data_IF_045059550331
#
_entry.id   IF_045059550331
#
_cell.length_a   1.000
_cell.length_b   1.000
_cell.length_c   1.000
_cell.angle_alpha   90.00
_cell.angle_beta   90.00
_cell.angle_gamma   90.00
#
_symmetry.space_group_name_H-M   'P 1'
#
loop_
_entity.id
_entity.type
_entity.pdbx_description
1 polymer ?
#
# COMPACT_ATOMS: atom_id res chain seq x y z
N UNK A 1 9.70 -8.92 -12.60
CA UNK A 1 10.29 -9.89 -12.27
C UNK A 1 10.95 -9.60 -10.59
N UNK A 2 11.94 -8.62 -10.50
CA UNK A 2 12.50 -7.95 -9.63
C UNK A 2 12.09 -7.56 -7.97
N UNK A 3 11.01 -7.15 -8.41
CA UNK A 3 9.96 -6.61 -7.22
C UNK A 3 9.21 -8.10 -6.26
N UNK A 4 9.17 -8.83 -7.28
CA UNK A 4 8.32 -10.30 -6.65
C UNK A 4 9.50 -10.68 -5.75
N UNK A 5 10.67 -10.93 -6.31
CA UNK A 5 11.58 -11.65 -5.22
C UNK A 5 12.32 -10.88 -4.13
N UNK A 6 12.26 -9.51 -4.12
CA UNK A 6 12.39 -8.97 -2.91
C UNK A 6 11.00 -9.22 -2.17
N UNK A 7 10.12 -8.97 -2.47
CA UNK A 7 8.62 -9.37 -1.20
C UNK A 7 9.22 -10.75 -0.84
N UNK A 8 9.27 -11.73 -1.56
CA UNK A 8 9.30 -12.68 -0.79
C UNK A 8 10.70 -13.41 -0.05
N UNK A 9 11.76 -12.43 0.16
CA UNK A 9 12.78 -11.98 1.05
C UNK A 9 12.49 -11.58 2.03
N UNK A 10 11.34 -11.00 2.36
CA UNK A 10 11.12 -10.00 3.29
C UNK A 10 9.96 -10.66 3.77
N UNK A 11 9.16 -11.93 3.30
CA UNK A 11 8.22 -12.85 4.18
C UNK A 11 8.45 -13.22 5.30
N UNK A 12 9.60 -14.17 5.31
CA UNK A 12 10.27 -15.08 6.81
C UNK A 12 10.70 -13.93 7.40
N UNK A 13 11.13 -13.10 7.34
CA UNK A 13 11.67 -11.46 8.32
C UNK A 13 10.08 -11.56 8.99
N UNK A 14 9.28 -11.21 8.35
CA UNK A 14 7.70 -10.95 9.12
C UNK A 14 7.22 -11.99 9.63
N UNK A 15 7.33 -13.11 9.57
CA UNK A 15 7.00 -14.30 10.11
C UNK A 15 7.86 -14.34 11.68
N UNK A 16 9.34 -14.43 11.41
CA UNK A 16 9.86 -14.11 12.24
C UNK A 16 9.82 -13.14 13.29
N UNK A 17 9.89 -11.79 13.07
CA UNK A 17 9.23 -10.91 13.66
C UNK A 17 7.28 -11.19 14.21
N UNK A 18 6.50 -11.89 14.00
CA UNK A 18 5.19 -12.30 14.23
C UNK A 18 5.41 -13.20 15.79
N UNK A 19 6.55 -14.40 15.51
CA UNK A 19 6.65 -14.78 16.47
C UNK A 19 7.65 -14.57 17.60
N UNK A 20 8.21 -13.51 17.68
CA UNK A 20 8.95 -12.69 18.66
C UNK A 20 8.08 -11.82 19.13
N UNK A 21 7.28 -11.06 18.27
CA UNK A 21 6.86 -9.74 18.57
C UNK A 21 5.80 -9.25 18.79
N UNK A 22 5.02 -10.69 18.66
CA UNK A 22 3.25 -10.96 17.68
C UNK A 22 3.29 -10.04 16.36
N UNK A 23 1.82 -10.01 15.92
CA UNK A 23 1.70 -9.74 14.22
C UNK A 23 1.80 -8.26 14.41
N UNK A 24 1.30 -8.00 15.51
CA UNK A 24 0.91 -6.28 15.53
C UNK A 24 2.27 -5.12 15.19
N UNK A 25 3.58 -5.95 16.00
CA UNK A 25 4.80 -5.03 15.54
C UNK A 25 4.77 -4.97 13.29
N UNK A 26 5.22 -6.29 13.20
CA UNK A 26 5.13 -5.83 11.58
C UNK A 26 4.31 -5.44 10.95
N UNK A 27 3.51 -5.48 11.46
CA UNK A 27 1.89 -4.90 10.18
C UNK A 27 1.90 -3.41 10.44
N UNK A 28 2.30 -3.07 12.22
CA UNK A 28 2.45 -1.38 11.98
C UNK A 28 3.73 -0.74 11.34
N UNK A 29 5.15 -1.46 11.62
CA UNK A 29 5.87 -1.11 10.46
C UNK A 29 6.18 -0.97 8.94
N UNK A 30 5.33 -2.26 8.66
CA UNK A 30 4.57 -2.40 7.40
C UNK A 30 3.85 -1.60 6.86
N UNK A 31 2.88 -1.07 7.53
CA UNK A 31 1.94 0.23 7.08
C UNK A 31 2.64 1.58 7.64
N UNK A 32 3.92 1.65 8.00
CA UNK A 32 4.58 2.63 7.84
C UNK A 32 5.62 3.05 6.80
N UNK A 33 6.07 1.69 6.40
CA UNK A 33 6.94 1.73 5.65
C UNK A 33 5.68 2.03 4.26
N UNK A 34 4.85 1.81 4.40
CA UNK A 34 3.86 1.94 3.43
C UNK A 34 3.40 3.83 3.12
N UNK A 35 3.52 4.52 4.09
CA UNK A 35 3.25 5.64 3.91
C UNK A 35 4.49 6.51 3.66
N UNK A 36 5.58 5.71 4.00
CA UNK A 36 6.54 6.37 3.23
C UNK A 36 6.83 6.56 1.97
N UNK A 37 6.81 4.86 1.55
CA UNK A 37 6.60 4.45 0.18
C UNK A 37 5.99 5.48 -1.49
N UNK A 38 4.44 5.49 -0.27
CA UNK A 38 3.33 6.51 -1.16
C UNK A 38 3.82 7.88 -1.42
N UNK A 39 4.62 8.51 0.18
CA UNK A 39 5.11 9.83 -0.23
C UNK A 39 6.55 9.72 -0.97
N UNK A 40 7.25 8.71 -0.65
CA UNK A 40 8.27 9.27 -2.12
C UNK A 40 7.67 9.08 -3.66
N UNK A 41 6.41 8.42 -3.91
CA UNK A 41 5.96 8.36 -5.27
C UNK A 41 5.29 9.78 -5.48
N UNK A 42 5.03 10.74 -4.71
CA UNK A 42 4.31 11.78 -4.61
C UNK A 42 5.66 12.69 -4.61
N UNK A 43 7.13 12.60 -4.62
CA UNK A 43 7.88 13.17 -4.59
C UNK A 43 8.29 12.72 -6.22
N UNK A 44 7.88 12.30 -7.33
CA UNK A 44 8.32 11.83 -8.24
C UNK A 44 8.23 12.61 -9.54
N UNK A 45 9.64 13.37 -10.28
CA UNK A 45 9.69 14.41 -11.14
C UNK A 45 9.90 14.19 -12.28
N UNK A 46 9.40 14.78 -13.58
CA UNK A 46 10.45 14.34 -14.96
C UNK A 46 11.56 14.33 -14.96
N UNK A 47 12.50 15.01 -14.45
CA UNK A 47 13.90 14.91 -14.12
C UNK A 47 14.68 13.97 -12.90
N UNK A 48 13.14 13.04 -12.37
CA UNK A 48 14.10 12.27 -11.56
C UNK A 48 15.32 11.30 -11.72
N UNK A 49 16.30 10.96 -11.18
CA UNK A 49 17.23 10.57 -11.49
C UNK A 49 16.05 8.75 -11.09
N UNK A 50 16.73 7.66 -11.84
CA UNK A 50 16.27 6.50 -11.53
C UNK A 50 16.43 5.88 -10.14
N UNK A 51 16.79 6.44 -9.32
CA UNK A 51 17.03 6.12 -7.57
C UNK A 51 15.56 6.11 -7.19
N UNK A 52 14.65 7.46 -7.49
CA UNK A 52 13.77 7.42 -6.76
C UNK A 52 12.83 6.41 -7.36
N UNK A 53 12.52 6.25 -8.51
CA UNK A 53 11.45 5.02 -8.82
C UNK A 53 12.27 3.80 -8.49
N UNK A 54 13.37 3.18 -8.05
CA UNK A 54 13.75 2.75 -7.32
C UNK A 54 13.67 2.47 -5.86
N UNK A 55 13.85 3.51 -5.20
CA UNK A 55 13.43 3.68 -3.42
C UNK A 55 11.87 2.95 -3.78
N UNK A 56 11.28 3.49 -4.52
CA UNK A 56 9.20 2.99 -4.34
C UNK A 56 9.26 1.97 -4.20
N UNK A 57 9.95 0.99 -5.84
CA UNK A 57 9.74 -0.22 -5.61
C UNK A 57 10.08 -1.26 -4.29
N UNK A 58 11.16 -0.90 -3.34
CA UNK A 58 11.93 -1.11 -2.68
C UNK A 58 11.28 -1.28 -1.58
N UNK A 59 10.96 -0.06 -1.10
CA UNK A 59 9.82 0.18 -0.15
C UNK A 59 8.15 -0.28 -0.23
N UNK A 60 7.66 -0.59 -1.36
CA UNK A 60 6.78 -0.96 -2.06
C UNK A 60 6.77 -2.85 -1.53
N UNK A 61 7.85 -3.16 -1.74
CA UNK A 61 7.92 -4.85 -1.23
C UNK A 61 8.29 -4.91 -0.04
N UNK A 62 9.13 -4.34 0.54
CA UNK A 62 8.92 -4.60 1.82
C UNK A 62 7.48 -4.31 2.41
N UNK A 63 6.87 -3.14 1.91
CA UNK A 63 5.26 -3.24 2.52
C UNK A 63 4.58 -4.14 2.65
N UNK A 64 4.65 -5.13 1.24
CA UNK A 64 3.48 -6.15 0.59
C UNK A 64 4.63 -7.43 1.43
N UNK A 65 5.58 -7.71 1.83
CA UNK A 65 6.50 -8.84 2.64
C UNK A 65 5.70 -8.32 3.72
N UNK A 66 5.87 -7.25 4.47
CA UNK A 66 5.88 -7.06 5.84
C UNK A 66 4.33 -7.04 6.19
N UNK A 67 3.46 -6.60 5.70
CA UNK A 67 1.92 -5.98 6.31
C UNK A 67 1.18 -7.05 5.52
N UNK A 68 1.50 -7.64 4.23
CA UNK A 68 0.34 -8.76 4.40
C UNK A 68 0.08 -9.77 4.86
N UNK A 69 1.63 -10.76 5.33
CA UNK A 69 1.13 -11.92 5.83
C UNK A 69 1.08 -11.43 7.58
N UNK A 70 1.30 -10.26 8.24
CA UNK A 70 1.27 -9.84 9.38
C UNK A 70 -0.17 -9.88 9.75
N UNK A 71 -1.09 -8.75 8.56
CA UNK A 71 -2.21 -9.09 8.51
C UNK A 71 -3.26 -10.21 8.63
N UNK A 72 -2.96 -10.78 8.00
CA UNK A 72 -3.67 -12.16 6.93
C UNK A 72 -3.58 -13.35 8.44
N UNK A 73 -2.43 -13.30 8.92
CA UNK A 73 -2.42 -13.88 10.63
C UNK A 73 -2.90 -13.20 11.57
N UNK A 74 -2.99 -11.82 12.04
CA UNK A 74 -3.88 -11.74 13.16
C UNK A 74 -5.09 -11.30 12.80
N UNK A 75 -5.75 -11.50 11.55
CA UNK A 75 -6.85 -11.91 11.17
C UNK A 75 -7.59 -13.37 11.41
N UNK A 76 -6.90 -14.06 10.83
CA UNK A 76 -6.96 -15.94 10.84
C UNK A 76 -7.03 -16.55 12.85
N UNK A 77 -6.08 -15.69 13.27
CA UNK A 77 -5.79 -15.62 14.73
C UNK A 77 -6.78 -15.64 15.47
N UNK A 78 -7.63 -14.72 15.13
CA UNK A 78 -8.74 -14.15 15.97
C UNK A 78 -9.87 -15.37 16.37
N UNK A 79 -9.85 -16.32 14.83
CA UNK A 79 -11.26 -16.98 14.82
C UNK A 79 -10.51 -18.25 15.73
N UNK A 80 -11.61 -19.15 15.83
CA UNK A 80 -11.72 -20.63 16.72
C UNK A 80 -11.35 -21.22 15.28
N UNK A 81 -10.50 -22.44 15.81
CA UNK A 81 -9.83 -23.06 14.54
C UNK A 81 -10.73 -23.44 13.55
N UNK A 82 -11.75 -24.11 14.31
CA UNK A 82 -13.17 -24.76 13.43
C UNK A 82 -13.64 -23.62 12.25
N UNK A 83 -13.49 -22.02 12.25
CA UNK A 83 -13.46 -21.07 11.47
C UNK A 83 -12.57 -20.76 10.95
N UNK A 84 -11.21 -20.79 11.17
CA UNK A 84 -10.07 -20.54 10.33
C UNK A 84 -10.44 -20.03 8.92
N UNK A 85 -10.95 -21.52 8.09
CA UNK A 85 -10.94 -21.94 6.52
C UNK A 85 -11.68 -20.65 5.94
N UNK A 86 -13.19 -20.25 6.76
CA UNK A 86 -13.79 -19.33 6.81
C UNK A 86 -13.64 -17.69 6.80
N UNK A 87 -12.24 -17.91 7.70
CA UNK A 87 -12.06 -16.03 8.19
C UNK A 87 -10.54 -15.87 6.87
N UNK A 88 -10.11 -17.09 6.72
CA UNK A 88 -9.11 -16.78 5.40
C UNK A 88 -10.09 -16.59 3.96
N UNK A 89 -10.89 -17.02 3.82
CA UNK A 89 -11.77 -17.05 2.76
C UNK A 89 -12.31 -15.13 2.83
N UNK A 90 -13.02 -14.88 3.72
CA UNK A 90 -13.22 -13.18 4.08
C UNK A 90 -11.54 -12.64 3.84
N UNK A 91 -11.08 -12.80 4.61
CA UNK A 91 -9.80 -12.11 4.54
C UNK A 91 -9.49 -11.95 2.62
N UNK A 92 -9.69 -13.15 1.66
CA UNK A 92 -9.28 -13.05 0.24
C UNK A 92 -10.20 -11.88 -0.04
N UNK A 93 -11.48 -12.40 -0.23
CA UNK A 93 -12.52 -11.07 -0.37
C UNK A 93 -12.53 -9.83 -0.11
N UNK A 94 -12.21 -10.18 1.13
CA UNK A 94 -11.85 -7.91 1.50
C UNK A 94 -10.74 -7.62 1.12
N UNK A 95 -9.48 -8.35 0.77
CA UNK A 95 -8.53 -8.00 0.04
C UNK A 95 -8.81 -7.92 -1.50
N UNK A 96 -9.66 -8.54 -2.10
CA UNK A 96 -10.03 -8.22 -3.28
C UNK A 96 -11.17 -7.05 -3.56
N UNK A 97 -11.77 -7.39 -2.88
CA UNK A 97 -12.56 -5.82 -2.92
C UNK A 97 -11.85 -4.23 -2.59
N UNK A 98 -10.91 -4.12 -2.07
CA UNK A 98 -9.58 -3.34 -1.61
C UNK A 98 -8.99 -2.92 -2.20
N UNK A 99 -8.58 -4.16 -3.08
CA UNK A 99 -7.30 -3.81 -4.57
C UNK A 99 -8.52 -3.18 -5.71
N UNK A 100 -9.81 -3.63 -5.96
CA UNK A 100 -10.73 -2.99 -6.78
C UNK A 100 -10.81 -1.41 -6.85
N UNK A 101 -11.31 -1.48 -5.43
CA UNK A 101 -11.27 0.29 -4.80
C UNK A 101 -10.61 1.00 -5.29
N UNK A 102 -9.21 0.43 -4.57
CA UNK A 102 -8.21 1.23 -4.86
C UNK A 102 -7.59 1.38 -5.72
N UNK A 103 -7.35 0.85 -7.57
CA UNK A 103 -7.46 0.43 -8.35
C UNK A 103 -8.43 1.74 -9.17
N UNK A 104 -9.36 1.64 -8.76
CA UNK A 104 -10.77 2.60 -9.38
C UNK A 104 -10.60 4.07 -8.96
N UNK A 105 -10.30 4.14 -7.45
CA UNK A 105 -10.00 5.26 -6.61
C UNK A 105 -8.82 6.07 -7.26
N UNK A 106 -7.91 5.30 -7.61
CA UNK A 106 -6.43 5.61 -7.93
C UNK A 106 -6.90 5.95 -9.00
N UNK A 107 -7.11 5.59 -10.16
CA UNK A 107 -7.59 5.91 -11.69
C UNK A 107 -8.33 7.51 -11.78
N UNK A 108 -9.27 7.07 -10.49
CA UNK A 108 -10.60 8.65 -10.83
C UNK A 108 -9.56 9.46 -10.34
N UNK A 109 -8.40 9.76 -8.80
CA UNK A 109 -7.82 10.47 -8.52
C UNK A 109 -6.85 11.10 -9.73
N UNK A 110 -6.38 9.79 -10.67
CA UNK A 110 -5.58 10.35 -11.57
C UNK A 110 -6.25 11.27 -12.70
N UNK A 111 -7.17 11.21 -13.23
CA UNK A 111 -7.86 11.73 -14.12
C UNK A 111 -8.10 13.06 -14.23
N UNK A 112 -8.68 13.29 -12.41
CA UNK A 112 -9.25 14.46 -11.98
C UNK A 112 -7.96 15.75 -11.87
N UNK A 113 -6.73 14.71 -11.16
CA UNK A 113 -5.65 15.33 -11.37
C UNK A 113 -5.10 16.20 -12.90
N UNK A 114 -5.16 15.66 -13.68
CA UNK A 114 -4.91 15.56 -15.29
C UNK A 114 -5.33 16.14 -15.95
N UNK A 115 -7.08 15.92 -15.74
CA UNK A 115 -7.89 17.36 -16.40
C UNK A 115 -7.34 18.60 -15.69
N UNK A 116 -7.45 18.49 -14.22
CA UNK A 116 -7.62 19.91 -13.50
C UNK A 116 -6.15 20.76 -14.40
N UNK A 117 -5.36 19.61 -14.63
CA UNK A 117 -3.62 20.34 -14.51
C UNK A 117 -3.42 20.93 -15.99
N UNK A 118 -4.35 19.65 -16.79
CA UNK A 118 -4.15 19.83 -18.66
C UNK A 118 -5.64 21.12 -19.20
N UNK A 119 -6.46 21.50 -18.15
CA UNK A 119 -7.67 22.03 -18.39
C UNK A 119 -8.78 21.94 -19.51
N UNK A 120 -8.19 20.40 -19.95
CA UNK A 120 -9.04 19.89 -21.08
C UNK A 120 -10.12 19.07 -20.51
N UNK A 121 -11.58 19.05 -20.32
CA UNK A 121 -12.24 18.50 -19.50
C UNK A 121 -12.48 16.79 -20.21
N UNK A 122 -12.41 15.75 -19.45
CA UNK A 122 -12.58 14.82 -20.33
C UNK A 122 -11.37 13.65 -20.45
N UNK A 123 -9.86 14.79 -20.21
CA UNK A 123 -8.47 14.18 -21.18
C UNK A 123 -8.56 12.94 -19.74
N UNK A 124 -8.24 12.18 -20.66
CA UNK A 124 -7.38 11.08 -19.86
C UNK A 124 -5.85 10.90 -20.01
N UNK A 125 -5.43 10.31 -18.74
CA UNK A 125 -3.84 10.18 -18.75
C UNK A 125 -3.23 10.15 -19.78
N UNK A 126 -2.38 10.79 -20.59
CA UNK A 126 -1.84 10.74 -21.98
C UNK A 126 -0.08 10.86 -21.45
N UNK A 127 0.69 9.77 -22.16
CA UNK A 127 2.37 9.72 -22.01
C UNK A 127 2.84 11.26 -23.40
N UNK A 128 1.88 11.86 -24.14
CA UNK A 128 2.21 12.93 -24.72
C UNK A 128 2.35 14.43 -23.86
N UNK A 129 1.33 13.90 -22.93
CA UNK A 129 2.15 15.26 -22.14
C UNK A 129 2.15 14.93 -20.39
N UNK A 130 4.07 14.83 -20.45
CA UNK A 130 4.52 13.91 -19.75
C UNK A 130 4.39 14.86 -18.47
N UNK A 131 4.31 16.48 -18.27
CA UNK A 131 4.39 17.05 -17.02
C UNK A 131 3.14 17.07 -16.50
N UNK A 132 1.79 16.81 -16.91
CA UNK A 132 0.36 16.52 -16.56
C UNK A 132 0.56 15.02 -16.48
N UNK A 133 1.38 14.31 -16.90
CA UNK A 133 0.90 12.58 -16.32
C UNK A 133 2.05 12.32 -15.13
N UNK A 134 2.74 13.06 -14.73
CA UNK A 134 3.49 12.97 -13.41
C UNK A 134 3.04 14.04 -12.37
N UNK A 135 2.29 14.97 -12.75
CA UNK A 135 1.30 15.64 -11.56
C UNK A 135 -0.08 14.77 -11.19
N UNK A 136 -0.27 13.87 -12.09
CA UNK A 136 -1.50 13.02 -11.97
C UNK A 136 -1.21 11.80 -10.98
N UNK A 137 0.37 11.32 -11.60
CA UNK A 137 0.62 10.60 -10.31
C UNK A 137 1.26 10.63 -9.05
N UNK A 138 1.65 12.10 -8.78
CA UNK A 138 2.21 12.71 -7.64
C UNK A 138 0.91 13.01 -6.87
N UNK A 139 -0.39 13.35 -7.36
CA UNK A 139 -1.40 14.04 -6.52
C UNK A 139 -1.93 12.23 -6.46
N UNK A 140 -2.02 11.39 -7.11
CA UNK A 140 -2.56 10.16 -6.79
C UNK A 140 -1.77 9.39 -5.67
N UNK A 141 -0.41 9.07 -5.55
CA UNK A 141 0.54 8.90 -4.54
C UNK A 141 0.06 9.67 -3.21
N UNK A 142 0.33 10.74 -3.48
CA UNK A 142 -0.14 11.60 -1.98
C UNK A 142 -1.92 11.47 -1.73
N UNK A 143 -2.52 11.20 -2.77
CA UNK A 143 -4.10 11.25 -1.83
C UNK A 143 -3.83 9.58 -1.02
N UNK A 144 -3.14 8.44 -1.77
CA UNK A 144 -3.25 7.34 -1.37
C UNK A 144 -2.19 7.36 0.14
N UNK A 145 -0.75 8.08 0.09
CA UNK A 145 -0.59 8.72 1.22
C UNK A 145 -1.14 9.13 2.26
N UNK A 146 -1.69 10.12 1.97
CA UNK A 146 -3.14 10.73 2.88
C UNK A 146 -4.35 9.12 3.88
N UNK A 147 -4.97 8.92 2.63
CA UNK A 147 -5.53 7.44 3.15
C UNK A 147 -4.84 6.31 3.82
N UNK A 148 -3.48 6.05 4.04
CA UNK A 148 -2.85 5.26 4.51
C UNK A 148 -2.40 5.26 5.84
N UNK A 149 -2.54 7.00 5.96
CA UNK A 149 -2.18 7.52 7.34
C UNK A 149 -3.17 7.52 8.34
N UNK A 150 -4.40 6.89 7.82
CA UNK A 150 -5.65 6.26 8.48
C UNK A 150 -5.22 5.04 9.01
N UNK A 151 -4.71 3.81 7.67
CA UNK A 151 -4.63 2.93 8.35
C UNK A 151 -3.76 2.45 9.10
N UNK A 152 -2.69 3.20 9.30
CA UNK A 152 -1.54 3.23 10.46
C UNK A 152 -2.30 3.55 11.61
N UNK A 153 -3.06 4.65 12.22
CA UNK A 153 -3.79 5.28 12.89
C UNK A 153 -4.67 3.99 13.29
N UNK A 154 -5.62 3.61 12.05
CA UNK A 154 -6.15 2.93 13.05
C UNK A 154 -5.72 1.30 13.34
N UNK A 155 -4.62 0.70 13.03
CA UNK A 155 -3.60 -0.17 13.41
C UNK A 155 -3.00 -0.45 14.54
N UNK A 156 -2.52 1.41 14.90
CA UNK A 156 -2.10 1.60 16.52
C UNK A 156 -3.28 1.91 17.59
N UNK A 157 -4.24 2.09 17.10
CA UNK A 157 -5.20 2.10 18.22
C UNK A 157 -6.33 0.86 18.55
N UNK A 158 -6.15 -0.40 17.52
CA UNK A 158 -6.40 -1.44 17.98
C UNK A 158 -5.27 -2.22 19.12
N UNK A 159 -4.17 -1.75 19.33
CA UNK A 159 -3.44 -2.18 20.13
C UNK A 159 -3.42 -2.03 21.42
N UNK A 160 -4.21 -0.78 21.80
CA UNK A 160 -4.57 -0.32 22.99
C UNK A 160 -5.92 -0.83 24.07
N UNK A 161 -6.89 -1.79 22.88
CA UNK A 161 -7.90 -2.18 23.49
C UNK A 161 -7.79 -3.49 24.10
N UNK A 162 -6.31 -4.11 24.15
CA UNK A 162 -6.63 -5.49 24.81
C UNK A 162 -5.54 -5.97 26.22
N UNK A 163 -5.81 -5.68 27.09
CA UNK A 163 -5.28 -5.91 28.17
C UNK A 163 -6.03 -6.60 29.03
#
# INVERSE_FOLDING_TARGET
>A
MAPSMLTVAFAPLSGAMSDRLGPRAPATLGAAVMVASLSVGGLLRTDSNWFLPALLIILSAITNGMFNPANSTAMIGMMPREHRGFASSMNHVTFGVGNVLGVALGGFVMAVAFEHYTGIAGAGPTTDNTAGFVVAINTTFLAAAVLSVGAVVASVARGSGQR
#
